data_IF_613292697039
#
_entry.id   IF_613292697039
#
_cell.length_a   1.000
_cell.length_b   1.000
_cell.length_c   1.000
_cell.angle_alpha   90.00
_cell.angle_beta   90.00
_cell.angle_gamma   90.00
#
_symmetry.space_group_name_H-M   'P 1'
#
loop_
_entity.id
_entity.type
_entity.pdbx_description
1 polymer ?
#
# COMPACT_ATOMS: atom_id res chain seq x y z
N UNK A 1 -18.17 4.62 8.27
CA UNK A 1 -17.88 3.23 9.33
C UNK A 1 -17.25 2.35 8.64
N UNK A 2 -18.48 1.40 7.97
CA UNK A 2 -18.35 -0.07 7.46
C UNK A 2 -17.22 0.64 5.98
N UNK A 3 -17.70 1.21 5.23
CA UNK A 3 -16.92 1.54 4.57
C UNK A 3 -15.47 1.43 4.34
N UNK A 4 -14.75 3.00 5.71
CA UNK A 4 -13.93 2.82 5.72
C UNK A 4 -13.20 1.83 6.49
N UNK A 5 -13.59 0.91 7.18
CA UNK A 5 -13.51 -0.23 7.69
C UNK A 5 -13.50 -1.48 7.10
N UNK A 6 -13.87 -1.41 5.57
CA UNK A 6 -13.17 -2.19 4.50
C UNK A 6 -12.04 -1.37 3.32
N UNK A 7 -12.23 -0.24 3.30
CA UNK A 7 -10.75 0.26 2.80
C UNK A 7 -9.49 -0.14 3.50
N UNK A 8 -9.62 0.08 4.71
CA UNK A 8 -8.76 -0.12 5.77
C UNK A 8 -8.26 -1.56 5.94
N UNK A 9 -9.44 -2.62 5.31
CA UNK A 9 -9.30 -4.36 5.47
C UNK A 9 -8.74 -4.21 3.95
N UNK A 10 -8.90 -3.67 3.03
CA UNK A 10 -8.10 -3.80 1.99
C UNK A 10 -6.45 -3.31 1.56
N UNK A 11 -6.21 -1.97 2.74
CA UNK A 11 -5.35 -1.89 2.57
C UNK A 11 -3.98 -3.05 3.65
N UNK A 12 -4.71 -3.70 4.32
CA UNK A 12 -4.06 -4.39 5.28
C UNK A 12 -3.90 -5.57 4.27
N UNK A 13 -5.01 -6.23 3.91
CA UNK A 13 -4.96 -7.15 2.93
C UNK A 13 -3.84 -6.76 2.07
N UNK A 14 -3.72 -6.41 1.26
CA UNK A 14 -2.53 -5.93 0.24
C UNK A 14 -1.30 -6.02 0.43
N UNK A 15 -1.16 -5.13 1.85
CA UNK A 15 0.43 -4.97 2.54
C UNK A 15 0.71 -6.91 3.05
N UNK A 16 -0.14 -7.76 3.39
CA UNK A 16 0.06 -9.06 3.55
C UNK A 16 0.20 -9.38 2.41
N UNK A 17 -0.07 -9.28 1.45
CA UNK A 17 0.34 -10.27 0.28
C UNK A 17 1.59 -9.54 -0.55
N UNK A 18 1.48 -8.66 -0.73
CA UNK A 18 2.97 -7.98 -0.62
C UNK A 18 4.56 -8.80 -0.21
N UNK A 19 4.32 -8.77 1.11
CA UNK A 19 5.10 -9.43 1.73
C UNK A 19 5.02 -10.71 1.76
N UNK A 20 4.26 -11.60 1.63
CA UNK A 20 4.25 -13.02 0.75
C UNK A 20 4.42 -12.77 -0.80
N UNK A 21 4.75 -11.78 -1.48
CA UNK A 21 5.63 -11.98 -2.74
C UNK A 21 6.70 -11.41 -2.42
N UNK A 22 7.71 -10.78 -1.73
CA UNK A 22 8.39 -10.51 -1.46
C UNK A 22 9.49 -11.19 -1.19
N UNK A 23 8.67 -12.36 0.18
CA UNK A 23 9.32 -13.98 0.56
C UNK A 23 9.32 -14.86 -0.65
N UNK A 24 8.60 -14.61 -1.30
CA UNK A 24 8.78 -15.61 -2.88
C UNK A 24 9.36 -14.77 -4.10
N UNK A 25 10.23 -14.06 -3.82
CA UNK A 25 10.49 -13.56 -4.64
C UNK A 25 9.88 -12.44 -5.94
N UNK A 26 8.71 -12.81 -5.67
CA UNK A 26 7.66 -12.00 -6.76
C UNK A 26 8.03 -10.66 -6.83
N UNK A 27 8.77 -9.98 -6.68
CA UNK A 27 8.60 -8.40 -6.30
C UNK A 27 8.08 -7.71 -7.53
N UNK A 28 7.79 -7.87 -9.17
CA UNK A 28 6.59 -6.66 -9.40
C UNK A 28 5.35 -7.40 -9.25
N UNK A 29 5.01 -8.08 -8.33
CA UNK A 29 3.43 -8.55 -8.11
C UNK A 29 3.53 -8.02 -6.70
N UNK A 30 4.34 -8.19 -5.74
CA UNK A 30 4.34 -7.48 -4.62
C UNK A 30 4.96 -5.85 -5.09
N UNK A 31 5.27 -5.43 -5.82
CA UNK A 31 4.71 -3.96 -5.87
C UNK A 31 3.65 -3.46 -6.20
N UNK A 32 2.63 -3.91 -7.41
CA UNK A 32 1.61 -4.06 -7.60
C UNK A 32 0.68 -4.00 -6.41
N UNK A 33 0.55 -4.88 -5.16
CA UNK A 33 0.46 -4.93 -4.10
C UNK A 33 0.52 -3.52 -3.32
N UNK A 34 1.41 -3.28 -3.39
CA UNK A 34 2.12 -1.98 -2.58
C UNK A 34 1.26 -0.99 -3.29
N UNK A 35 1.01 -1.05 -4.17
CA UNK A 35 0.09 0.14 -5.03
C UNK A 35 -0.98 -0.02 -4.80
N UNK A 36 -1.35 -0.99 -4.86
CA UNK A 36 -3.40 -1.63 -4.43
C UNK A 36 -3.55 -0.86 -2.66
N UNK A 37 -2.33 -1.38 -1.99
CA UNK A 37 -2.51 -0.88 -0.47
C UNK A 37 -2.65 0.77 -0.60
N UNK A 38 -1.79 1.41 -1.38
CA UNK A 38 -1.84 3.10 -1.71
C UNK A 38 -3.09 3.62 -1.95
N UNK A 39 -3.86 3.05 -3.18
CA UNK A 39 -5.44 3.30 -3.60
C UNK A 39 -6.20 3.18 -2.71
N UNK A 40 -6.06 1.98 -1.96
CA UNK A 40 -7.07 2.16 -0.84
C UNK A 40 -6.79 3.23 0.79
N UNK A 41 -6.11 3.47 0.47
CA UNK A 41 -5.90 4.45 1.68
C UNK A 41 -6.11 5.86 1.00
N UNK A 42 -5.87 6.39 -0.52
CA UNK A 42 -6.68 7.46 -0.95
C UNK A 42 -7.87 7.59 -1.40
N UNK A 43 -8.65 6.33 -1.41
CA UNK A 43 -10.09 6.27 -1.82
C UNK A 43 -10.94 6.56 -0.33
N UNK A 44 -9.56 6.05 0.59
CA UNK A 44 -10.19 5.93 2.26
C UNK A 44 -10.52 7.83 2.44
N UNK A 45 -9.44 8.46 2.06
CA UNK A 45 -9.59 10.19 2.66
C UNK A 45 -10.23 10.79 1.45
N UNK A 46 -10.66 10.24 0.46
CA UNK A 46 -12.10 10.48 -0.25
C UNK A 46 -13.18 10.42 0.04
N UNK A 47 -13.52 9.15 0.61
CA UNK A 47 -14.50 8.84 1.39
C UNK A 47 -15.20 10.28 2.70
N UNK A 48 -13.77 10.16 3.20
CA UNK A 48 -14.08 10.99 4.30
C UNK A 48 -14.37 12.71 3.93
N UNK A 49 -13.83 12.85 2.94
CA UNK A 49 -13.45 14.25 2.78
C UNK A 49 -14.85 14.70 1.99
N UNK A 50 -15.48 13.34 0.81
CA UNK A 50 -16.94 13.49 0.48
C UNK A 50 -17.63 13.68 1.37
N UNK A 51 -17.80 13.42 2.34
CA UNK A 51 -18.89 14.02 3.44
C UNK A 51 -18.66 14.42 4.79
N UNK A 52 -17.79 15.91 4.38
CA UNK A 52 -17.51 16.67 4.59
C UNK A 52 -17.04 16.31 6.17
N UNK A 53 -16.99 15.57 6.66
CA UNK A 53 -15.85 14.75 8.10
C UNK A 53 -14.68 14.93 8.21
N UNK A 54 -13.87 16.05 8.99
CA UNK A 54 -13.00 16.34 8.90
C UNK A 54 -12.28 15.36 10.41
N UNK A 55 -12.31 14.41 10.09
CA UNK A 55 -11.75 13.25 11.02
C UNK A 55 -10.23 13.40 10.76
N UNK A 56 -9.32 14.15 11.45
CA UNK A 56 -7.68 14.63 11.62
C UNK A 56 -6.86 12.79 11.52
N UNK A 57 -7.52 12.38 12.62
CA UNK A 57 -6.69 10.84 12.83
C UNK A 57 -6.58 10.16 11.59
N UNK A 58 -7.71 10.01 11.18
CA UNK A 58 -7.99 9.31 9.92
C UNK A 58 -7.46 9.61 8.31
N UNK A 59 -7.42 10.90 8.31
CA UNK A 59 -6.54 11.40 7.32
C UNK A 59 -4.94 11.35 7.44
N UNK A 60 -4.39 11.30 8.89
CA UNK A 60 -3.11 11.30 9.32
C UNK A 60 -2.98 10.05 8.51
N UNK A 61 -3.54 9.12 9.34
CA UNK A 61 -3.48 7.44 8.94
C UNK A 61 -3.19 7.53 7.61
N UNK A 62 -4.21 7.76 6.99
CA UNK A 62 -3.82 7.45 4.85
C UNK A 62 -2.86 7.94 4.30
N UNK A 63 -2.04 9.16 4.60
CA UNK A 63 -1.31 9.85 4.13
C UNK A 63 0.21 9.02 4.87
N UNK A 64 0.13 8.52 6.18
CA UNK A 64 0.92 7.75 6.59
C UNK A 64 1.57 6.44 5.78
N UNK A 65 0.11 5.92 5.06
CA UNK A 65 0.21 4.33 4.49
C UNK A 65 0.47 5.16 3.00
N UNK A 66 0.55 5.84 2.36
CA UNK A 66 0.27 6.26 1.76
C UNK A 66 2.23 6.71 1.07
N UNK A 67 2.86 7.54 2.18
CA UNK A 67 3.87 7.52 1.92
C UNK A 67 4.87 6.05 2.77
N UNK A 68 4.85 5.42 3.03
CA UNK A 68 4.67 3.86 3.40
C UNK A 68 4.94 3.27 1.93
N UNK A 69 3.97 3.29 1.40
CA UNK A 69 3.48 2.52 -0.16
C UNK A 69 4.69 3.31 -1.18
N UNK A 70 4.52 4.80 -1.25
CA UNK A 70 5.61 4.66 -2.22
C UNK A 70 7.18 4.81 -1.70
N UNK A 71 7.49 4.77 -0.69
CA UNK A 71 8.58 3.87 0.42
C UNK A 71 8.96 2.18 -0.16
N UNK A 72 8.05 1.99 -0.04
CA UNK A 72 8.18 0.14 -0.16
C UNK A 72 8.03 0.16 -1.26
N UNK A 73 7.50 0.36 -2.20
CA UNK A 73 7.70 0.28 -3.79
C UNK A 73 8.84 0.61 -4.31
N UNK A 74 9.07 1.45 -3.75
CA UNK A 74 11.12 1.71 -4.49
C UNK A 74 11.53 0.74 -3.62
N UNK A 75 11.88 0.48 -2.88
CA UNK A 75 12.48 -1.22 -1.80
C UNK A 75 11.99 -2.22 -2.80
N UNK A 76 11.39 -2.56 -2.98
CA UNK A 76 10.82 -3.87 -3.86
C UNK A 76 11.51 -3.46 -5.10
N UNK A 77 11.50 -2.46 -6.03
CA UNK A 77 12.05 -2.51 -7.24
C UNK A 77 13.20 -2.44 -7.30
N UNK A 78 14.27 -1.74 -6.55
CA UNK A 78 15.31 -2.09 -6.16
C UNK A 78 16.28 -3.37 -5.88
N UNK A 79 15.49 -4.18 -5.19
CA UNK A 79 15.58 -5.59 -4.36
C UNK A 79 15.52 -6.30 -5.80
N UNK A 80 14.28 -5.92 -6.40
CA UNK A 80 13.91 -7.54 -7.83
C UNK A 80 14.89 -6.88 -8.45
N UNK A 81 15.51 -5.72 -9.08
CA UNK A 81 16.54 -5.56 -9.87
C UNK A 81 17.69 -5.86 -9.67
N UNK A 82 18.55 -5.44 -8.32
CA UNK A 82 19.32 -6.48 -8.04
C UNK A 82 19.86 -7.65 -7.74
N UNK A 83 19.04 -8.43 -7.47
CA UNK A 83 18.55 -9.86 -7.48
C UNK A 83 18.71 -10.76 -9.10
N UNK A 84 18.20 -9.91 -10.08
CA UNK A 84 18.68 -10.00 -11.14
C UNK A 84 19.34 -10.16 -12.12
N UNK A 85 20.45 -8.93 -11.59
CA UNK A 85 21.71 -8.68 -11.95
C UNK A 85 22.91 -9.35 -11.71
N UNK A 86 22.29 -10.24 -10.13
CA UNK A 86 23.65 -11.02 -9.26
C UNK A 86 23.32 -12.37 -10.14
N UNK A 87 22.34 -13.05 -10.27
CA UNK A 87 21.77 -14.48 -10.77
C UNK A 87 22.98 -14.48 -12.19
N UNK A 88 23.83 -13.98 -12.89
CA UNK A 88 24.90 -14.24 -13.48
C UNK A 88 26.21 -14.44 -13.15
#
# INVERSE_FOLDING_TARGET
MKEAQALYGGVVGAFVIALDDVQHQKFPSASDHVESANDFAMNCEEAFASRNVQDNEISKGDNLVMYFSLSAKVVINVLGETINYTTF
#
